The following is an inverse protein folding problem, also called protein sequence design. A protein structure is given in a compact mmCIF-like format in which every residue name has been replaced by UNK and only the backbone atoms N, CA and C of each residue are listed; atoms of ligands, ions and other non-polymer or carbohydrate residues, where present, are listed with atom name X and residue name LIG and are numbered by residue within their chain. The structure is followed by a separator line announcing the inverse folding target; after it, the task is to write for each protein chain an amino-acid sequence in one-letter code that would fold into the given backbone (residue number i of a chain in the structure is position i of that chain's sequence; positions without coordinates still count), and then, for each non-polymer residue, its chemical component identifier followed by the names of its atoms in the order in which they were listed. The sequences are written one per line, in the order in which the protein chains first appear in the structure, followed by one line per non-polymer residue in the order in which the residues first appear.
data_IF_260829135088
#
_entry.id   IF_260829135088
#
_cell.length_a   1.000
_cell.length_b   1.000
_cell.length_c   1.000
_cell.angle_alpha   90.00
_cell.angle_beta   90.00
_cell.angle_gamma   90.00
#
_symmetry.space_group_name_H-M   'P 1'
#
loop_
_entity.id
_entity.type
_entity.pdbx_description
1 polymer ?
#
# COMPACT_ATOMS: atom_id res chain seq x y z
N UNK A 1 -7.78 -17.08 11.05
CA UNK A 1 -8.28 -18.35 10.01
C UNK A 1 -8.65 -16.92 8.60
N UNK A 2 -7.34 -16.53 7.94
CA UNK A 2 -6.05 -16.95 7.53
C UNK A 2 -5.09 -15.65 7.44
N UNK A 3 -4.08 -15.77 8.52
CA UNK A 3 -2.79 -14.84 8.34
C UNK A 3 -2.20 -14.91 7.13
N UNK A 4 -2.05 -15.09 6.06
CA UNK A 4 -1.36 -14.83 4.57
C UNK A 4 -0.78 -13.78 4.49
N UNK A 5 0.64 -13.48 4.70
CA UNK A 5 1.51 -12.78 4.09
C UNK A 5 1.40 -12.63 2.64
N UNK A 6 0.69 -13.35 1.54
CA UNK A 6 1.05 -12.88 0.22
C UNK A 6 -0.04 -11.61 -0.15
N UNK A 7 -0.96 -11.28 1.14
CA UNK A 7 -2.60 -10.25 0.77
C UNK A 7 -1.64 -9.12 0.43
N UNK A 8 -0.87 -8.84 1.53
CA UNK A 8 0.08 -7.58 1.10
C UNK A 8 1.31 -7.52 0.12
N UNK A 9 1.82 -8.27 0.36
CA UNK A 9 2.62 -8.59 -1.10
C UNK A 9 1.54 -8.40 -2.55
N UNK A 10 0.36 -8.92 -2.75
CA UNK A 10 -0.02 -8.98 -3.92
C UNK A 10 -0.51 -7.31 -3.76
N UNK A 11 -1.28 -6.64 -2.69
CA UNK A 11 -1.38 -5.44 -2.63
C UNK A 11 -0.06 -4.40 -3.52
N UNK A 12 1.36 -4.65 -2.70
CA UNK A 12 2.29 -3.99 -3.07
C UNK A 12 2.55 -3.97 -4.19
N UNK A 13 2.59 -4.98 -4.80
CA UNK A 13 3.17 -5.54 -6.24
C UNK A 13 2.47 -4.71 -7.31
N UNK A 14 0.84 -4.66 -6.66
CA UNK A 14 -0.30 -4.08 -7.53
C UNK A 14 0.38 -2.36 -7.67
N UNK A 15 0.71 -1.68 -6.83
CA UNK A 15 0.91 -0.29 -6.26
C UNK A 15 2.62 -0.28 -6.58
N UNK A 16 3.82 -1.16 -6.73
CA UNK A 16 4.70 -0.99 -7.53
C UNK A 16 4.52 -0.64 -9.12
N UNK A 17 3.69 -1.50 -9.56
CA UNK A 17 3.28 -2.04 -11.00
C UNK A 17 2.54 -0.13 -11.82
N UNK A 18 2.07 -0.08 -10.48
CA UNK A 18 1.55 2.10 -10.85
C UNK A 18 2.32 2.81 -10.78
N UNK A 19 3.58 2.85 -9.73
CA UNK A 19 4.39 3.77 -9.68
C UNK A 19 5.57 3.71 -10.72
N UNK A 20 5.77 2.59 -11.20
CA UNK A 20 6.44 2.73 -12.50
C UNK A 20 6.11 3.08 -13.71
N UNK A 21 4.59 3.11 -13.52
CA UNK A 21 4.15 3.38 -15.05
C UNK A 21 4.31 4.37 -15.92
N UNK A 22 5.06 5.61 -15.43
CA UNK A 22 4.98 6.33 -15.85
C UNK A 22 6.48 6.59 -16.59
N UNK A 23 7.20 6.05 -16.75
CA UNK A 23 8.38 5.61 -17.66
C UNK A 23 8.34 4.97 -19.12
N UNK A 24 7.14 3.64 -19.22
CA UNK A 24 7.13 2.56 -19.43
C UNK A 24 6.01 2.21 -19.69
N UNK A 25 5.04 3.69 -20.01
CA UNK A 25 3.13 3.18 -19.61
C UNK A 25 2.44 2.18 -20.43
N UNK A 26 2.53 0.95 -19.56
CA UNK A 26 2.46 -0.63 -19.33
C UNK A 26 0.91 -0.84 -18.90
N UNK A 27 0.23 0.58 -18.21
CA UNK A 27 -1.61 0.11 -17.80
C UNK A 27 -1.78 1.40 -18.08
N UNK A 28 -2.73 1.15 -19.13
CA UNK A 28 -4.01 2.12 -19.38
C UNK A 28 -3.83 2.78 -18.12
N UNK A 29 -5.43 4.43 -18.07
CA UNK A 29 -5.87 4.58 -17.65
C UNK A 29 -6.83 4.56 -17.29
N UNK A 30 -7.66 3.29 -17.26
CA UNK A 30 -9.00 2.35 -16.99
C UNK A 30 -8.40 1.37 -16.23
N UNK A 31 -7.02 0.31 -16.60
CA UNK A 31 -6.78 -0.55 -15.93
C UNK A 31 -6.17 0.05 -14.07
N UNK A 32 -5.52 1.13 -14.26
CA UNK A 32 -5.18 1.95 -13.05
C UNK A 32 -5.91 2.52 -12.10
N UNK A 33 -6.93 2.53 -12.88
CA UNK A 33 -8.31 2.96 -12.21
C UNK A 33 -9.03 2.14 -11.33
N UNK A 34 -9.13 0.65 -12.51
CA UNK A 34 -9.50 -0.14 -11.71
C UNK A 34 -9.07 -0.79 -10.58
N UNK A 35 -7.61 -1.06 -10.63
CA UNK A 35 -6.97 -1.16 -9.80
C UNK A 35 -7.38 -0.67 -8.64
N UNK A 36 -7.05 0.33 -8.26
CA UNK A 36 -7.19 1.49 -7.39
C UNK A 36 -8.61 1.02 -6.51
N UNK A 37 -9.70 1.15 -7.29
CA UNK A 37 -10.60 0.96 -6.95
C UNK A 37 -11.38 -0.17 -6.03
N UNK A 38 -10.60 -1.64 -6.97
CA UNK A 38 -10.74 -2.80 -6.32
C UNK A 38 -9.42 -2.50 -4.84
N UNK A 39 -8.52 -1.92 -4.68
CA UNK A 39 -7.79 -2.08 -3.98
C UNK A 39 -8.46 -1.16 -2.26
N UNK A 40 -9.10 -0.43 -3.03
CA UNK A 40 -10.13 0.28 -1.72
C UNK A 40 -10.86 -0.53 -0.97
N UNK A 41 -11.54 -1.50 -1.80
CA UNK A 41 -12.18 -2.41 -0.86
C UNK A 41 -11.11 -3.53 -0.13
N UNK A 42 -10.24 -4.07 -0.45
CA UNK A 42 -9.12 -4.94 0.59
C UNK A 42 -8.75 -4.28 1.23
N UNK A 43 -8.49 -2.86 1.09
CA UNK A 43 -7.41 -2.23 2.18
C UNK A 43 -7.99 -2.52 3.73
N UNK A 44 -9.27 -2.61 4.08
CA UNK A 44 -9.84 -2.76 5.43
C UNK A 44 -8.53 -4.21 6.07
N UNK A 45 -9.31 -5.18 5.52
CA UNK A 45 -8.69 -6.72 4.96
C UNK A 45 -7.05 -6.44 5.55
N UNK A 46 -5.96 -5.71 4.78
CA UNK A 46 -4.38 -5.89 5.01
C UNK A 46 -4.46 -5.61 6.47
N UNK A 47 -3.22 -6.14 7.12
CA UNK A 47 -2.44 -6.25 8.18
C UNK A 47 -1.62 -5.14 7.89
N UNK A 48 -2.11 -3.92 7.82
CA UNK A 48 -1.46 -2.18 7.71
C UNK A 48 -1.75 -2.03 9.44
N UNK A 49 -0.81 -0.98 9.93
CA UNK A 49 -1.19 -0.07 10.79
C UNK A 49 -2.32 0.34 10.93
N UNK A 50 -3.20 0.82 11.38
CA UNK A 50 -4.23 1.36 11.05
C UNK A 50 -4.41 3.07 10.92
N UNK A 51 -2.94 4.11 11.95
CA UNK A 51 -2.68 4.93 11.19
C UNK A 51 -2.31 5.64 10.00
N UNK A 52 -2.21 4.67 8.78
CA UNK A 52 -1.28 4.84 7.54
C UNK A 52 -3.04 4.15 6.31
N UNK A 53 -3.78 3.65 7.27
CA UNK A 53 -4.87 3.02 6.80
C UNK A 53 -5.49 4.79 5.47
N UNK A 54 -5.98 5.62 6.54
CA UNK A 54 -7.05 6.76 6.10
C UNK A 54 -5.74 7.71 4.92
N UNK A 55 -5.06 7.20 5.09
CA UNK A 55 -4.03 8.41 4.15
C UNK A 55 -3.72 7.43 2.67
N UNK A 56 -3.28 6.23 3.20
CA UNK A 56 -3.47 5.41 1.83
C UNK A 56 -4.76 5.41 1.19
N UNK A 57 -5.92 5.42 2.05
CA UNK A 57 -7.38 5.02 1.05
C UNK A 57 -7.74 6.68 0.43
N UNK A 58 -7.73 7.79 0.80
CA UNK A 58 -7.18 8.95 0.22
C UNK A 58 -6.47 8.98 -0.81
N UNK A 59 -5.24 8.19 -1.02
CA UNK A 59 -4.67 8.06 -2.40
C UNK A 59 -5.08 7.62 -3.42
N UNK A 60 -5.56 6.28 -2.47
CA UNK A 60 -6.27 5.10 -3.44
C UNK A 60 -6.99 5.79 -4.45
N UNK A 61 -8.12 6.66 -3.35
CA UNK A 61 -9.52 7.03 -4.06
C UNK A 61 -8.72 8.27 -5.28
N UNK A 62 -8.13 9.04 -5.14
CA UNK A 62 -7.04 10.14 -5.49
C UNK A 62 -6.51 9.09 -7.12
N UNK A 63 -6.14 8.23 -6.72
CA UNK A 63 -5.30 7.39 -8.13
C UNK A 63 -6.79 6.68 -9.26
N UNK A 64 -7.82 6.50 -8.43
CA UNK A 64 -9.01 6.61 -9.34
C UNK A 64 -9.83 7.09 -9.49
N UNK A 65 -9.94 8.48 -9.50
CA UNK A 65 -10.45 9.52 -10.01
C UNK A 65 -10.23 9.68 -11.40
N UNK A 66 -11.26 10.81 -12.35
CA UNK A 66 -10.85 10.77 -13.66
C UNK A 66 -10.39 11.87 -13.84
N UNK A 67 -8.96 12.38 -14.65
CA UNK A 67 -8.57 13.57 -15.24
C UNK A 67 -7.37 13.54 -14.89
N UNK A 68 -6.95 12.70 -13.76
CA UNK A 68 -5.80 13.24 -13.17
C UNK A 68 -4.76 12.52 -14.35
N UNK A 69 -3.61 12.98 -14.52
CA UNK A 69 -2.52 12.07 -15.36
C UNK A 69 -1.86 11.01 -14.81
N UNK A 70 -1.22 10.12 -15.93
CA UNK A 70 -0.59 9.12 -15.55
C UNK A 70 0.95 9.39 -14.29
N UNK A 71 1.51 10.55 -14.95
CA UNK A 71 2.56 10.83 -13.73
C UNK A 71 2.19 11.22 -12.15
N UNK A 72 1.34 11.70 -11.93
CA UNK A 72 0.24 12.13 -11.23
C UNK A 72 0.14 10.65 -10.05
N UNK A 73 -0.38 9.90 -10.94
CA UNK A 73 -1.23 8.44 -10.29
C UNK A 73 0.22 7.45 -9.88
N UNK A 74 1.17 7.97 -10.95
CA UNK A 74 2.45 6.84 -10.21
C UNK A 74 3.67 7.52 -9.08
N UNK A 75 3.34 9.12 -8.60
CA UNK A 75 3.60 9.60 -7.75
C UNK A 75 2.95 9.14 -6.47
N UNK A 76 1.90 9.64 -6.72
CA UNK A 76 0.63 8.85 -5.60
C UNK A 76 0.62 7.70 -5.25
N UNK A 77 0.80 6.50 -6.21
CA UNK A 77 1.55 4.87 -5.71
C UNK A 77 2.68 5.18 -5.27
N UNK A 78 3.70 6.10 -5.39
CA UNK A 78 5.24 5.82 -4.57
C UNK A 78 4.83 6.68 -3.52
N UNK A 79 3.79 7.52 -3.16
CA UNK A 79 3.61 7.60 -1.76
C UNK A 79 3.17 6.72 -0.92
N UNK A 80 1.89 5.63 -1.44
CA UNK A 80 1.28 4.62 -0.71
C UNK A 80 2.37 3.74 -0.37
N UNK A 81 3.62 3.28 -1.16
CA UNK A 81 4.84 2.38 -1.08
C UNK A 81 5.84 2.96 0.27
N UNK A 82 5.96 4.34 0.10
CA UNK A 82 6.44 4.52 1.38
C UNK A 82 5.63 4.59 2.23
N UNK A 83 4.59 4.76 2.51
CA UNK A 83 3.85 4.33 3.64
C UNK A 83 3.67 2.99 4.37
N UNK A 84 3.85 1.71 3.00
CA UNK A 84 4.14 0.66 3.32
C UNK A 84 5.37 0.37 4.14
N UNK A 85 6.42 0.81 3.11
CA UNK A 85 7.99 0.34 3.76
C UNK A 85 7.81 1.43 5.94
N UNK A 86 6.96 1.92 6.01
CA UNK A 86 6.92 2.56 7.34
C UNK A 86 6.24 1.89 8.32
N UNK A 87 5.21 1.35 7.33
CA UNK A 87 4.58 -0.13 8.33
C UNK A 87 5.39 -1.32 8.86
N UNK A 88 6.85 -1.39 7.66
CA UNK A 88 7.11 -2.92 8.03
C UNK A 88 7.97 -2.56 8.72
N UNK A 89 8.52 -1.20 8.54
CA UNK A 89 9.67 -0.42 10.04
C UNK A 89 9.33 -0.43 11.15
N UNK A 90 8.04 0.22 11.47
CA UNK A 90 6.93 0.13 12.87
C UNK A 90 6.56 -1.49 12.94
N UNK A 91 6.25 -2.58 12.69
CA UNK A 91 6.44 -3.69 13.08
C UNK A 91 7.63 -4.40 13.57
N UNK A 92 8.86 -4.20 12.81
CA UNK A 92 10.10 -4.77 13.07
C UNK A 92 10.36 -3.81 14.45
N UNK A 93 10.20 -2.66 14.65
CA UNK A 93 10.75 -1.94 15.94
C UNK A 93 9.85 -2.74 16.65
N UNK A 94 8.99 -2.68 17.04
CA UNK A 94 7.74 -3.32 18.27
C UNK A 94 8.17 -4.67 18.36
N UNK A 95 8.68 -5.15 17.30
CA UNK A 95 8.78 -7.09 18.01
C UNK A 95 10.31 -6.89 18.68
N UNK A 96 10.88 -5.64 18.45
CA UNK A 96 12.85 -5.82 19.08
C UNK A 96 12.25 -5.73 21.07
N UNK A 97 11.26 -4.76 20.79
CA UNK A 97 10.77 -4.29 22.55
C UNK A 97 10.29 -4.69 23.13
N UNK A 98 9.35 -6.29 22.29
CA UNK A 98 9.25 -7.26 23.24
C UNK A 98 10.04 -8.35 23.92
N UNK A 99 11.53 -8.32 23.14
CA UNK A 99 12.03 -9.54 23.18
C UNK A 99 13.04 -9.23 24.44
N UNK A 100 13.33 -8.31 25.32
CA UNK A 100 13.48 -7.67 26.66
C UNK A 100 12.94 -7.71 27.82
N UNK A 101 11.66 -7.86 27.43
CA UNK A 101 10.83 -8.29 28.63
C UNK A 101 10.37 -9.43 29.06
N UNK A 102 10.76 -10.71 28.67
CA UNK A 102 10.53 -12.13 28.88
C UNK A 102 11.41 -12.61 29.67
N UNK A 103 12.64 -11.72 30.15
CA UNK A 103 13.62 -12.53 30.97
C UNK A 103 13.51 -11.94 31.88
N UNK A 104 12.21 -11.12 32.75
CA UNK A 104 12.44 -10.66 34.28
C UNK A 104 10.70 -11.57 35.00
N UNK A 105 10.84 -13.07 34.93
CA UNK A 105 10.21 -13.00 36.09
C UNK A 105 10.88 -14.70 36.88
#
# INVERSE_FOLDING_TARGET
MFGFDGEAKGFQSVIERISANYSNVKLDHKEVRAYARCMLKILPELDINSRFKPEIQTLLAAISASGLPHYDRSFLASKILELLKDDVFLKSSNDESNIFSADNF
#
